data_IF_016178566643
#
_entry.id   IF_016178566643
#
_cell.length_a   1.000
_cell.length_b   1.000
_cell.length_c   1.000
_cell.angle_alpha   90.00
_cell.angle_beta   90.00
_cell.angle_gamma   90.00
#
_symmetry.space_group_name_H-M   'P 1'
#
loop_
_entity.id
_entity.type
_entity.pdbx_description
1 polymer ?
#
# COMPACT_ATOMS: atom_id res chain seq x y z
N UNK A 1 -23.57 1.93 4.39
CA UNK A 1 -22.17 2.88 5.35
C UNK A 1 -21.07 1.95 5.11
N UNK A 2 -21.19 0.84 5.20
CA UNK A 2 -19.64 -0.19 4.94
C UNK A 2 -19.19 -0.36 3.88
N UNK A 3 -19.92 -1.00 2.91
CA UNK A 3 -19.68 -0.13 1.14
C UNK A 3 -18.96 0.35 1.27
N UNK A 4 -19.65 1.47 1.00
CA UNK A 4 -19.00 2.73 0.53
C UNK A 4 -17.76 3.15 1.30
N UNK A 5 -17.31 3.23 2.66
CA UNK A 5 -16.48 2.57 3.30
C UNK A 5 -15.24 2.23 2.70
N UNK A 6 -14.99 0.82 2.25
CA UNK A 6 -14.84 -0.69 1.78
C UNK A 6 -14.16 0.13 0.62
N UNK A 7 -15.27 0.67 -0.41
CA UNK A 7 -14.61 1.41 -1.56
C UNK A 7 -13.78 2.75 -1.77
N UNK A 8 -14.05 3.32 -0.57
CA UNK A 8 -13.03 4.56 -0.16
C UNK A 8 -11.85 4.48 0.23
N UNK A 9 -11.65 3.04 1.62
CA UNK A 9 -10.44 2.72 1.74
C UNK A 9 -9.70 1.94 0.69
N UNK A 10 -10.05 1.05 -0.10
CA UNK A 10 -9.37 0.57 -1.40
C UNK A 10 -8.92 1.94 -2.26
N UNK A 11 -10.17 2.43 -2.67
CA UNK A 11 -9.64 3.72 -3.37
C UNK A 11 -8.43 4.60 -3.25
N UNK A 12 -8.23 5.21 -1.48
CA UNK A 12 -6.96 5.36 -1.21
C UNK A 12 -5.88 5.09 -0.69
N UNK A 13 -6.00 3.31 -0.45
CA UNK A 13 -4.57 2.34 -0.56
C UNK A 13 -4.60 2.45 -2.44
N UNK A 14 -4.98 2.35 -3.08
CA UNK A 14 -4.67 2.40 -4.45
C UNK A 14 -3.80 3.59 -5.18
N UNK A 15 -4.52 4.62 -4.26
CA UNK A 15 -3.88 6.04 -4.80
C UNK A 15 -2.43 6.10 -4.41
N UNK A 16 -2.25 5.22 -2.49
CA UNK A 16 -1.36 5.84 -1.79
C UNK A 16 0.19 5.01 -3.04
N UNK A 17 -0.21 3.53 -3.23
CA UNK A 17 0.33 2.63 -3.76
C UNK A 17 0.98 3.63 -5.26
N UNK A 18 0.23 4.51 -5.85
CA UNK A 18 0.35 5.10 -7.55
C UNK A 18 1.24 6.25 -6.80
N UNK A 19 0.99 7.19 -5.76
CA UNK A 19 2.08 8.16 -5.74
C UNK A 19 3.54 7.72 -5.28
N UNK A 20 3.66 6.39 -4.57
CA UNK A 20 4.67 6.07 -3.92
C UNK A 20 5.56 5.45 -5.38
N UNK A 21 4.94 4.64 -6.29
CA UNK A 21 5.87 4.11 -7.54
C UNK A 21 5.94 5.19 -8.47
N UNK A 22 5.25 6.24 -8.77
CA UNK A 22 5.63 7.07 -9.38
C UNK A 22 6.46 8.02 -8.38
N UNK A 23 7.09 8.36 -6.94
CA UNK A 23 7.83 8.57 -6.57
C UNK A 23 9.16 8.09 -6.67
N UNK A 24 9.08 6.48 -6.69
CA UNK A 24 10.05 5.58 -6.93
C UNK A 24 10.62 5.49 -8.36
N UNK A 25 9.47 5.89 -9.28
CA UNK A 25 10.17 6.04 -10.24
C UNK A 25 11.22 7.15 -10.81
N UNK A 26 11.06 8.10 -10.47
CA UNK A 26 11.39 9.51 -10.17
C UNK A 26 13.35 9.65 -9.41
N UNK A 27 13.81 8.19 -8.71
CA UNK A 27 15.05 7.92 -8.32
C UNK A 27 15.99 7.82 -9.14
N UNK A 28 17.21 7.98 -8.93
CA UNK A 28 18.25 7.66 -9.91
C UNK A 28 18.45 6.20 -10.25
N UNK A 29 18.79 6.18 -11.71
CA UNK A 29 18.44 4.57 -12.30
C UNK A 29 19.53 3.78 -10.84
N UNK A 30 20.57 3.72 -10.74
CA UNK A 30 21.48 3.18 -9.19
C UNK A 30 21.03 3.45 -7.62
N UNK A 31 19.61 3.87 -7.48
CA UNK A 31 19.33 3.70 -6.23
C UNK A 31 18.17 2.54 -5.95
N UNK A 32 18.67 2.21 -4.85
CA UNK A 32 18.12 0.60 -4.30
C UNK A 32 17.11 1.17 -3.47
N UNK A 33 15.85 1.01 -4.41
CA UNK A 33 14.63 1.54 -4.59
C UNK A 33 13.69 0.66 -2.77
N UNK A 34 14.14 -0.91 -2.50
CA UNK A 34 14.21 -1.29 -1.61
C UNK A 34 14.75 -0.82 -0.37
N UNK A 35 15.65 -0.55 -0.52
CA UNK A 35 16.95 0.07 0.89
C UNK A 35 16.09 1.55 1.22
N UNK A 36 15.68 2.12 0.28
CA UNK A 36 15.03 3.71 0.65
C UNK A 36 13.75 3.45 0.93
N UNK A 37 12.65 1.96 0.53
CA UNK A 37 11.93 2.05 1.00
C UNK A 37 11.64 1.53 2.28
N UNK A 38 12.93 0.63 2.92
CA UNK A 38 12.81 0.39 4.30
C UNK A 38 13.16 1.50 5.62
N UNK A 39 14.10 2.77 4.52
CA UNK A 39 14.53 4.06 5.18
C UNK A 39 12.94 4.25 5.49
N UNK A 40 12.13 4.98 4.34
CA UNK A 40 10.90 5.62 4.72
C UNK A 40 10.25 4.57 5.83
N UNK A 41 10.17 3.31 5.70
CA UNK A 41 9.35 2.32 6.40
C UNK A 41 9.86 3.08 8.10
N UNK A 42 11.00 3.07 8.59
CA UNK A 42 11.36 3.44 9.29
C UNK A 42 11.19 4.45 10.12
N UNK A 43 11.32 5.62 9.27
CA UNK A 43 10.84 6.94 9.53
C UNK A 43 9.31 7.26 9.53
N UNK A 44 8.76 6.62 9.13
CA UNK A 44 6.68 6.59 8.96
C UNK A 44 6.49 5.96 10.33
N UNK A 45 7.82 5.55 11.46
CA UNK A 45 7.38 4.42 13.33
C UNK A 45 6.80 5.80 14.37
N UNK A 46 7.29 6.75 13.52
CA UNK A 46 7.30 8.10 14.74
C UNK A 46 5.58 8.47 14.49
N UNK A 47 5.06 8.11 13.56
CA UNK A 47 3.31 8.38 13.29
C UNK A 47 2.58 7.41 13.78
N UNK A 48 2.87 6.57 14.94
CA UNK A 48 2.58 5.42 15.56
C UNK A 48 2.68 5.94 16.48
N UNK A 49 3.06 6.92 17.31
CA UNK A 49 3.59 7.31 18.90
C UNK A 49 2.42 8.57 19.33
N UNK A 50 1.85 9.10 18.31
CA UNK A 50 0.94 10.59 18.94
C UNK A 50 -0.17 10.01 18.72
N UNK A 51 -1.21 9.63 19.97
CA UNK A 51 -2.47 9.39 19.61
C UNK A 51 -3.70 10.58 19.86
N UNK A 52 -3.53 11.81 20.25
CA UNK A 52 -4.04 12.75 20.67
C UNK A 52 -4.47 14.34 20.06
N UNK A 53 -5.26 13.68 18.97
CA UNK A 53 -6.38 14.31 18.82
C UNK A 53 -7.44 13.73 17.16
N UNK A 54 -8.71 13.77 17.76
CA UNK A 54 -10.16 13.32 16.97
C UNK A 54 -9.92 13.74 15.54
N UNK A 55 -8.74 14.69 14.63
CA UNK A 55 -8.84 15.01 13.59
C UNK A 55 -7.62 13.97 12.63
N UNK A 56 -7.47 12.47 13.08
CA UNK A 56 -6.69 11.80 13.19
C UNK A 56 -7.44 10.28 12.04
N UNK A 57 -8.64 10.18 12.06
CA UNK A 57 -9.14 9.37 11.62
C UNK A 57 -8.96 8.98 10.03
N UNK A 58 -8.78 10.08 8.91
CA UNK A 58 -8.85 10.37 7.87
C UNK A 58 -7.22 10.35 7.53
N UNK A 59 -6.30 11.18 8.03
CA UNK A 59 -4.81 11.46 8.17
C UNK A 59 -4.10 10.01 8.42
N UNK A 60 -4.39 9.68 9.60
CA UNK A 60 -3.91 8.22 10.07
C UNK A 60 -4.14 6.96 9.06
N UNK A 61 -5.23 7.14 8.12
CA UNK A 61 -6.06 6.28 7.22
C UNK A 61 -5.05 6.34 5.86
N UNK A 62 -4.41 7.04 5.64
CA UNK A 62 -3.82 8.10 4.48
C UNK A 62 -2.31 7.62 5.06
N UNK A 63 -1.95 7.91 6.25
CA UNK A 63 -0.40 7.39 6.68
C UNK A 63 -0.74 6.03 6.76
N UNK A 64 -1.33 5.15 6.84
CA UNK A 64 -1.31 3.92 7.01
C UNK A 64 -1.39 3.29 5.66
N UNK A 65 -2.00 3.84 5.04
CA UNK A 65 -1.95 3.55 3.52
C UNK A 65 -0.87 3.48 2.41
N UNK A 66 -0.38 4.46 2.82
CA UNK A 66 1.07 5.08 2.48
C UNK A 66 1.75 4.04 2.97
N UNK A 67 2.13 3.70 4.03
CA UNK A 67 3.23 2.84 5.42
C UNK A 67 2.83 1.42 4.38
N UNK A 68 1.60 0.88 3.75
CA UNK A 68 1.47 -0.31 4.02
C UNK A 68 2.09 -0.31 2.41
N UNK A 69 2.09 0.65 1.86
CA UNK A 69 2.47 0.60 0.11
C UNK A 69 3.80 0.34 -0.38
N UNK A 70 4.37 1.42 0.89
CA UNK A 70 6.02 1.20 1.32
C UNK A 70 6.49 -0.37 1.81
N UNK A 71 6.01 -0.82 2.61
CA UNK A 71 5.92 -2.22 3.43
C UNK A 71 5.97 -3.32 2.13
N UNK A 72 4.54 -3.17 0.74
CA UNK A 72 4.36 -4.14 -0.18
C UNK A 72 5.98 -3.63 -0.94
N UNK A 73 6.21 -3.00 -1.43
CA UNK A 73 7.58 -2.31 -2.03
C UNK A 73 8.66 -2.85 -1.29
N UNK A 74 9.15 -2.70 0.19
CA UNK A 74 9.47 -3.22 1.13
C UNK A 74 9.92 -4.98 0.99
N UNK A 75 9.13 -5.53 1.21
CA UNK A 75 8.96 -7.00 1.00
C UNK A 75 9.10 -7.70 0.13
N UNK A 76 8.87 -6.62 -1.52
CA UNK A 76 9.12 -7.58 -2.90
C UNK A 76 7.95 -7.95 -3.43
N UNK A 77 6.71 -7.72 -2.50
CA UNK A 77 5.11 -8.11 -3.10
C UNK A 77 4.77 -7.37 -4.20
N UNK A 78 5.36 -5.83 -4.49
CA UNK A 78 4.95 -5.20 -5.46
C UNK A 78 6.83 -5.43 -6.09
N UNK A 79 7.47 -5.26 -7.17
CA UNK A 79 8.13 -4.97 -8.15
C UNK A 79 7.66 -4.17 -8.89
N UNK A 80 8.85 -2.72 -8.61
CA UNK A 80 8.44 -1.43 -8.94
C UNK A 80 8.91 -2.05 -10.87
N UNK A 81 10.07 -2.14 -10.67
CA UNK A 81 10.81 -2.12 -12.16
C UNK A 81 9.61 -3.01 -13.25
N UNK A 82 8.87 -4.37 -12.73
CA UNK A 82 8.12 -5.04 -13.21
C UNK A 82 6.73 -3.96 -13.52
N UNK A 83 6.34 -2.83 -12.57
CA UNK A 83 5.32 -2.63 -12.34
C UNK A 83 5.56 -1.43 -14.14
N UNK A 84 7.02 -0.64 -13.75
CA UNK A 84 6.87 0.50 -14.78
C UNK A 84 7.05 -0.49 -16.45
N UNK A 85 8.02 -1.31 -16.29
CA UNK A 85 8.17 -2.07 -17.59
C UNK A 85 6.51 -2.74 -18.44
N UNK A 86 5.80 -3.18 -17.48
CA UNK A 86 4.40 -3.38 -17.63
C UNK A 86 3.60 -2.18 -18.07
N UNK A 87 3.73 -1.20 -17.37
CA UNK A 87 3.48 0.11 -17.49
C UNK A 87 4.00 0.95 -18.96
N UNK A 88 5.21 1.04 -19.67
CA UNK A 88 5.66 0.92 -20.93
C UNK A 88 5.07 0.18 -22.24
N UNK A 89 4.69 -1.10 -21.89
CA UNK A 89 4.53 -2.24 -22.62
C UNK A 89 2.46 -1.89 -22.91
N UNK A 90 1.77 -1.21 -21.97
CA UNK A 90 0.03 -1.42 -21.72
C UNK A 90 0.12 0.08 -22.11
N UNK A 91 0.70 1.10 -22.47
CA UNK A 91 0.32 2.13 -23.07
C UNK A 91 0.20 3.30 -22.34
N UNK A 92 1.20 3.50 -21.30
CA UNK A 92 1.07 4.28 -19.82
C UNK A 92 0.18 3.95 -18.42
N UNK A 93 -0.31 2.67 -18.75
CA UNK A 93 -1.79 1.99 -18.02
C UNK A 93 -0.75 1.42 -16.58
N UNK A 94 -0.93 2.12 -15.46
CA UNK A 94 -0.86 1.46 -13.90
C UNK A 94 -1.64 -0.02 -13.95
N UNK A 95 -1.06 -0.74 -14.09
CA UNK A 95 -1.55 -2.07 -13.53
C UNK A 95 -0.77 -3.04 -12.45
N UNK A 96 -1.13 -2.65 -10.78
CA UNK A 96 -0.95 -3.56 -9.68
C UNK A 96 -1.72 -4.57 -10.14
N UNK A 97 -0.84 -5.85 -9.21
CA UNK A 97 -1.22 -7.14 -8.93
C UNK A 97 -0.65 -6.96 -8.05
N UNK A 98 -1.43 -7.41 -6.65
CA UNK A 98 -1.40 -7.74 -5.64
C UNK A 98 -1.00 -9.42 -5.52
N UNK A 99 -0.06 -10.11 -4.61
CA UNK A 99 0.33 -11.55 -4.42
C UNK A 99 -1.06 -12.55 -4.45
N UNK A 100 -0.98 -13.45 -4.60
CA UNK A 100 -2.14 -14.56 -4.45
C UNK A 100 -1.71 -15.35 -3.35
N UNK A 101 -2.76 -16.10 -2.29
CA UNK A 101 -1.93 -16.94 -1.51
C UNK A 101 -3.86 -17.80 -1.65
N UNK A 102 -3.13 -18.94 -1.11
CA UNK A 102 -4.49 -20.46 -1.31
C UNK A 102 -5.44 -19.39 -0.04
N UNK A 103 -6.49 -19.60 0.07
CA UNK A 103 -7.51 -19.77 1.19
C UNK A 103 -7.75 -20.76 1.39
N UNK A 104 -7.86 -21.44 2.29
CA UNK A 104 -7.76 -23.04 3.13
C UNK A 104 -9.18 -23.08 3.55
N UNK A 105 -10.26 -21.47 3.57
CA UNK A 105 -11.46 -22.08 3.42
C UNK A 105 -12.19 -22.10 2.40
N UNK A 106 -11.85 -21.06 1.13
CA UNK A 106 -12.48 -21.63 -0.35
C UNK A 106 -11.94 -22.30 -1.14
N UNK A 107 -10.86 -22.70 -0.91
CA UNK A 107 -10.00 -23.66 -2.19
C UNK A 107 -9.30 -22.88 -2.93
N UNK A 108 -10.15 -21.56 -3.06
CA UNK A 108 -9.13 -20.44 -4.14
C UNK A 108 -8.01 -19.73 -3.88
N UNK A 109 -7.40 -19.87 -4.84
CA UNK A 109 -6.49 -18.28 -4.78
C UNK A 109 -6.95 -17.02 -4.72
N UNK A 110 -6.27 -16.34 -3.54
CA UNK A 110 -7.09 -14.66 -3.54
C UNK A 110 -5.88 -13.86 -2.77
N UNK A 111 -6.39 -13.04 -3.25
CA UNK A 111 -5.36 -11.57 -3.13
C UNK A 111 -6.19 -11.02 -1.45
N UNK A 112 -7.23 -11.79 -1.22
CA UNK A 112 -7.84 -11.43 -0.14
C UNK A 112 -7.04 -10.86 1.12
N UNK A 113 -6.02 -11.30 1.71
CA UNK A 113 -5.49 -10.71 2.62
C UNK A 113 -3.92 -9.59 2.39
N UNK A 114 -4.01 -9.38 0.93
CA UNK A 114 -3.29 -7.99 1.38
C UNK A 114 -4.39 -7.09 0.61
N UNK A 115 -5.60 -7.16 0.31
CA UNK A 115 -6.69 -6.05 -0.12
C UNK A 115 -6.82 -4.83 1.00
N UNK A 116 -6.87 -3.93 0.54
CA UNK A 116 -7.21 -2.61 1.40
C UNK A 116 -8.43 -2.19 2.06
N UNK A 117 -8.79 -3.02 3.19
CA UNK A 117 -10.32 -3.41 3.38
C UNK A 117 -10.62 -3.72 4.54
N UNK A 118 -11.35 -3.71 5.57
CA UNK A 118 -11.87 -3.09 7.22
C UNK A 118 -11.25 -4.68 7.56
N UNK A 119 -11.64 -5.48 6.83
CA UNK A 119 -11.02 -7.31 7.73
C UNK A 119 -9.63 -7.07 8.11
N UNK A 120 -9.07 -6.61 7.15
CA UNK A 120 -7.63 -6.46 7.32
C UNK A 120 -6.76 -5.48 7.33
N UNK A 121 -7.99 -4.35 7.32
CA UNK A 121 -6.99 -2.73 8.40
C UNK A 121 -7.65 -2.44 9.11
N UNK A 122 -8.91 -2.56 9.81
CA UNK A 122 -9.69 -2.04 10.56
C UNK A 122 -9.05 -1.82 11.33
N UNK A 123 -8.45 -2.91 12.89
CA UNK A 123 -7.98 -3.05 13.62
C UNK A 123 -6.88 -1.77 14.01
N UNK A 124 -5.84 -1.64 12.67
CA UNK A 124 -5.19 -0.67 12.97
C UNK A 124 -5.30 0.43 12.31
N UNK A 125 -6.59 1.00 11.71
CA UNK A 125 -7.06 1.80 11.69
C UNK A 125 -7.98 2.34 12.91
N UNK A 126 -8.25 1.46 13.67
CA UNK A 126 -9.34 1.97 14.88
C UNK A 126 -8.34 2.41 15.90
N UNK A 127 -6.94 2.35 16.24
CA UNK A 127 -6.26 2.10 16.88
C UNK A 127 -5.82 3.86 17.00
N UNK A 128 -6.00 4.56 15.57
CA UNK A 128 -6.05 5.67 15.76
C UNK A 128 -7.45 6.31 15.21
#
# INVERSE_FOLDING_TARGET
>A
ALQRLSEWRSNIGSTALAMMIDFFAELDDDADIVEVAKALQDGYKFLQEDPDDDMEGVIALCAAAVERAVEFIADRLIDVDEVLASMADNGGKMRIKLPKVLNKATGKETSGPFMFSVSNWGTQTLAY
#
